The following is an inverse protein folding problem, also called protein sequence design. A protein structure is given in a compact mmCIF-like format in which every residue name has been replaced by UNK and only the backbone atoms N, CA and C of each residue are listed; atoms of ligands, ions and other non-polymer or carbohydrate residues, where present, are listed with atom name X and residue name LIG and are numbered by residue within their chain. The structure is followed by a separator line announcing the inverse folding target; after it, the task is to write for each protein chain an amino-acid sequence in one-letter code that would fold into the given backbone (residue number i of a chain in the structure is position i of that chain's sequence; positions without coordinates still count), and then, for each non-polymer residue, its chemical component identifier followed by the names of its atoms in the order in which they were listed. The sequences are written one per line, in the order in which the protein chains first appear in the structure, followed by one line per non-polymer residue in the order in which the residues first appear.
data_IF_708267434964
#
_entry.id   IF_708267434964
#
_cell.length_a   1.000
_cell.length_b   1.000
_cell.length_c   1.000
_cell.angle_alpha   90.00
_cell.angle_beta   90.00
_cell.angle_gamma   90.00
#
_symmetry.space_group_name_H-M   'P 1'
#
loop_
_entity.id
_entity.type
_entity.pdbx_description
1 polymer ?
#
# COMPACT_ATOMS: atom_id res chain seq x y z
N UNK A 1 -10.06 -24.38 30.11
CA UNK A 1 -8.88 -23.04 30.84
C UNK A 1 -7.90 -22.30 29.99
N UNK A 2 -8.32 -21.06 29.84
CA UNK A 2 -7.14 -20.31 28.97
C UNK A 2 -6.40 -19.85 30.01
N UNK A 3 -5.00 -20.05 29.12
CA UNK A 3 -3.59 -19.69 30.03
C UNK A 3 -3.64 -18.15 30.39
N UNK A 4 -3.81 -17.57 31.22
CA UNK A 4 -3.41 -16.12 32.04
C UNK A 4 -2.42 -15.25 31.19
N UNK A 5 -1.06 -16.50 30.99
CA UNK A 5 0.18 -15.94 30.49
C UNK A 5 0.12 -15.89 28.66
N UNK A 6 -0.67 -16.53 27.98
CA UNK A 6 -1.23 -15.91 26.67
C UNK A 6 -1.86 -14.86 26.53
N UNK A 7 -2.69 -14.86 27.49
CA UNK A 7 -3.35 -13.42 27.35
C UNK A 7 -2.50 -11.84 27.17
N UNK A 8 -1.94 -12.44 28.76
CA UNK A 8 -0.45 -10.90 28.75
C UNK A 8 0.29 -10.78 28.18
N UNK A 9 0.77 -11.59 27.38
CA UNK A 9 1.84 -11.87 25.89
C UNK A 9 0.94 -10.81 24.66
N UNK A 10 0.11 -11.32 24.36
CA UNK A 10 -1.22 -10.63 23.47
C UNK A 10 -0.98 -8.84 23.68
N UNK A 11 -1.21 -8.89 24.92
CA UNK A 11 -1.64 -7.16 25.41
C UNK A 11 -0.59 -6.48 25.09
N UNK A 12 0.66 -6.87 25.68
CA UNK A 12 1.98 -6.37 25.49
C UNK A 12 2.90 -6.45 24.31
N UNK A 13 2.13 -7.54 22.92
CA UNK A 13 2.12 -6.96 21.66
C UNK A 13 1.80 -6.08 20.93
N UNK A 14 0.58 -6.23 21.12
CA UNK A 14 -0.33 -5.20 20.86
C UNK A 14 0.05 -3.57 21.23
N UNK A 15 0.45 -3.18 22.25
CA UNK A 15 0.79 -2.14 22.84
C UNK A 15 2.54 -1.42 22.41
N UNK A 16 2.92 -2.17 21.89
CA UNK A 16 4.41 -2.81 21.39
C UNK A 16 4.17 -2.01 19.73
N UNK A 17 3.50 -2.61 18.67
CA UNK A 17 2.64 -2.05 17.46
C UNK A 17 2.36 -1.24 17.18
N UNK A 18 1.55 -0.88 18.62
CA UNK A 18 0.66 0.47 17.91
C UNK A 18 1.91 1.82 18.91
N UNK A 19 3.09 1.98 19.34
CA UNK A 19 3.92 2.23 19.41
C UNK A 19 5.16 2.69 18.19
N UNK A 20 4.97 1.84 17.48
CA UNK A 20 5.52 1.78 15.83
C UNK A 20 5.48 3.29 15.27
N UNK A 21 3.82 3.18 15.11
CA UNK A 21 3.37 4.53 13.96
C UNK A 21 4.29 5.60 14.90
N UNK A 22 3.85 5.76 15.64
CA UNK A 22 4.31 7.13 16.12
C UNK A 22 5.86 7.41 16.48
N UNK A 23 6.59 6.31 16.26
CA UNK A 23 7.78 6.34 16.28
C UNK A 23 8.57 6.40 15.22
N UNK A 24 7.96 5.98 13.87
CA UNK A 24 8.31 5.87 12.47
C UNK A 24 7.85 7.94 12.14
N UNK A 25 6.69 7.53 12.33
CA UNK A 25 6.12 9.36 12.37
C UNK A 25 7.34 10.23 12.87
N UNK A 26 7.75 10.61 14.13
CA UNK A 26 8.86 11.00 14.49
C UNK A 26 10.00 11.36 14.01
N UNK A 27 10.63 9.96 13.89
CA UNK A 27 11.77 9.87 12.36
C UNK A 27 11.86 10.50 11.53
N UNK A 28 10.63 10.73 10.65
CA UNK A 28 10.29 11.14 9.60
C UNK A 28 10.24 12.51 9.64
N UNK A 29 9.29 12.91 9.97
CA UNK A 29 9.45 14.12 10.20
C UNK A 29 11.17 15.13 11.13
N UNK A 30 11.55 14.70 11.65
CA UNK A 30 12.95 14.85 12.40
C UNK A 30 13.79 14.52 10.88
N UNK A 31 13.44 14.35 9.72
CA UNK A 31 14.49 14.25 8.21
C UNK A 31 13.62 15.16 7.02
N UNK A 32 12.96 16.42 7.59
CA UNK A 32 12.67 17.36 6.90
C UNK A 32 12.99 17.19 5.00
N UNK A 33 14.13 17.31 4.93
CA UNK A 33 14.89 17.27 3.38
C UNK A 33 14.61 15.75 3.05
N UNK A 34 14.60 14.70 3.41
CA UNK A 34 14.51 12.96 2.72
C UNK A 34 12.66 13.40 2.46
N UNK A 35 11.92 13.48 3.39
CA UNK A 35 10.27 14.13 3.38
C UNK A 35 10.43 15.16 2.12
N UNK A 36 10.79 16.16 1.93
CA UNK A 36 10.63 16.82 1.04
C UNK A 36 11.10 16.47 -0.37
N UNK A 37 11.60 15.78 -0.50
CA UNK A 37 12.44 14.96 -1.51
C UNK A 37 11.16 14.00 -2.00
N UNK A 38 10.60 12.98 -1.42
CA UNK A 38 9.80 12.28 -1.34
C UNK A 38 8.56 12.87 -2.15
N UNK A 39 7.88 13.89 -0.93
CA UNK A 39 6.74 14.54 -2.01
C UNK A 39 7.32 15.47 -3.13
N UNK A 40 8.49 15.90 -3.28
CA UNK A 40 8.57 16.36 -4.76
C UNK A 40 8.58 15.44 -5.56
N UNK A 41 9.12 14.08 -5.32
CA UNK A 41 8.63 13.06 -6.11
C UNK A 41 7.37 12.50 -6.75
N UNK A 42 6.74 12.16 -5.22
CA UNK A 42 5.26 11.86 -5.23
C UNK A 42 4.54 12.94 -6.33
N UNK A 43 4.59 14.36 -5.95
CA UNK A 43 3.96 15.09 -6.72
C UNK A 43 4.18 15.36 -8.74
N UNK A 44 5.59 14.81 -8.70
CA UNK A 44 6.10 14.84 -10.28
C UNK A 44 5.73 13.19 -10.53
N UNK A 45 5.69 12.22 -9.56
CA UNK A 45 4.73 11.21 -9.94
C UNK A 45 3.19 11.19 -10.46
N UNK A 46 2.38 12.39 -9.54
CA UNK A 46 0.91 12.06 -9.55
C UNK A 46 0.93 13.35 -11.27
N UNK A 47 1.44 14.61 -11.44
CA UNK A 47 2.15 15.53 -12.59
C UNK A 47 2.10 13.86 -13.99
N UNK A 48 2.94 13.53 -13.82
CA UNK A 48 3.06 12.00 -14.53
C UNK A 48 2.36 11.62 -15.21
N UNK A 49 1.10 11.12 -13.99
CA UNK A 49 0.17 10.39 -14.12
C UNK A 49 -1.07 11.27 -14.97
N UNK A 50 -1.29 12.77 -14.30
CA UNK A 50 -2.15 13.72 -14.63
C UNK A 50 -2.22 13.93 -16.33
N UNK A 51 -0.47 14.23 -16.92
CA UNK A 51 -0.43 14.56 -17.99
C UNK A 51 -0.46 13.25 -19.34
N UNK A 52 -0.17 12.28 -18.53
CA UNK A 52 -0.59 10.98 -19.16
C UNK A 52 -2.05 10.90 -20.01
N UNK A 53 -2.99 10.88 -18.90
CA UNK A 53 -4.51 11.25 -19.18
C UNK A 53 -4.63 11.85 -20.04
N UNK A 54 -4.30 13.46 -19.93
CA UNK A 54 -4.46 14.75 -20.71
C UNK A 54 -4.16 14.39 -21.67
N UNK A 55 -2.64 14.02 -22.27
CA UNK A 55 -2.24 13.95 -23.42
C UNK A 55 -2.92 12.99 -24.11
N UNK A 56 -3.30 14.03 -25.63
CA UNK A 56 -4.27 13.12 -26.55
C UNK A 56 -3.26 12.60 -27.41
N UNK A 57 -3.46 11.25 -28.47
CA UNK A 57 -2.69 10.55 -29.07
C UNK A 57 -2.50 11.29 -30.66
N UNK A 58 -2.38 12.42 -30.47
CA UNK A 58 -2.79 12.68 -32.50
C UNK A 58 -1.55 12.64 -32.89
N UNK A 59 -0.05 13.02 -32.47
CA UNK A 59 1.12 13.21 -33.25
C UNK A 59 1.95 11.81 -32.89
N UNK A 60 2.87 11.53 -33.68
CA UNK A 60 4.10 10.97 -33.10
C UNK A 60 4.88 11.38 -31.94
N UNK A 61 5.37 13.28 -31.86
CA UNK A 61 5.54 13.30 -30.37
C UNK A 61 4.94 13.43 -29.36
N UNK A 62 3.52 13.59 -29.63
CA UNK A 62 2.37 13.34 -28.56
C UNK A 62 2.20 11.43 -27.70
N UNK A 63 2.49 10.65 -29.05
CA UNK A 63 2.58 8.91 -28.76
C UNK A 63 4.17 8.54 -27.88
N UNK A 64 5.14 9.36 -27.80
CA UNK A 64 6.36 9.10 -28.08
C UNK A 64 6.62 9.89 -26.21
N UNK A 65 5.66 10.59 -26.21
CA UNK A 65 4.97 11.74 -24.67
C UNK A 65 4.61 10.52 -23.72
N UNK A 66 3.42 10.21 -24.20
CA UNK A 66 2.34 9.42 -23.87
C UNK A 66 3.32 7.76 -23.39
N UNK A 67 4.31 7.33 -24.05
CA UNK A 67 5.31 6.28 -23.29
C UNK A 67 5.78 6.75 -22.42
N UNK A 68 6.45 7.89 -22.49
CA UNK A 68 7.77 8.73 -21.87
C UNK A 68 7.07 8.32 -20.49
N UNK A 69 5.62 9.11 -20.34
CA UNK A 69 5.38 9.15 -19.20
C UNK A 69 4.55 7.82 -18.31
N UNK A 70 3.93 6.55 -19.37
CA UNK A 70 3.77 5.54 -19.02
C UNK A 70 4.89 4.65 -18.48
N UNK A 71 6.05 5.20 -19.17
CA UNK A 71 7.52 4.46 -17.80
C UNK A 71 7.57 5.46 -16.44
N UNK A 72 7.55 6.56 -16.82
CA UNK A 72 7.96 7.63 -15.55
C UNK A 72 7.45 7.33 -14.46
N UNK A 73 6.13 7.32 -14.29
CA UNK A 73 5.07 7.09 -13.56
C UNK A 73 5.25 5.51 -12.37
N UNK A 74 5.32 4.83 -12.92
CA UNK A 74 6.13 3.55 -12.28
C UNK A 74 7.23 3.30 -11.74
N UNK A 75 8.42 3.76 -12.56
CA UNK A 75 9.92 4.50 -12.09
C UNK A 75 10.03 5.44 -10.61
N UNK A 76 9.35 6.23 -10.93
CA UNK A 76 9.11 7.65 -9.90
C UNK A 76 8.24 6.84 -8.56
N UNK A 77 7.72 5.74 -9.12
CA UNK A 77 6.58 5.02 -7.80
C UNK A 77 7.70 3.79 -6.99
N UNK A 78 8.36 3.68 -7.67
CA UNK A 78 9.70 2.43 -7.28
C UNK A 78 10.90 3.18 -6.24
N UNK A 79 11.29 4.71 -7.02
CA UNK A 79 12.14 5.37 -6.29
C UNK A 79 11.88 5.10 -5.07
N UNK A 80 10.37 6.09 -4.80
CA UNK A 80 9.67 6.39 -3.27
C UNK A 80 9.62 5.57 -2.71
N UNK A 81 9.72 3.80 -2.77
CA UNK A 81 9.05 2.64 -2.67
C UNK A 81 10.75 2.75 -1.62
N UNK A 82 11.85 2.57 -2.39
CA UNK A 82 13.04 2.46 -2.32
C UNK A 82 13.68 3.58 -1.12
N UNK A 83 13.51 4.70 -1.32
CA UNK A 83 13.74 5.57 -0.80
C UNK A 83 13.03 5.38 0.92
N UNK A 84 11.65 4.81 0.94
CA UNK A 84 10.69 4.97 2.18
C UNK A 84 11.33 3.49 2.60
N UNK A 85 11.69 2.00 2.16
CA UNK A 85 12.65 1.62 2.73
C UNK A 85 13.80 1.74 3.64
N UNK A 86 14.43 3.17 2.63
CA UNK A 86 15.52 2.93 3.21
C UNK A 86 16.34 4.21 4.02
N UNK A 87 14.94 5.24 4.57
CA UNK A 87 14.97 6.28 4.82
C UNK A 87 15.37 6.31 6.18
N UNK A 88 15.18 5.19 6.95
CA UNK A 88 15.95 5.15 8.75
C UNK A 88 17.05 4.64 9.13
N UNK A 89 17.69 4.04 7.44
CA UNK A 89 19.53 4.29 7.25
C UNK A 89 20.22 5.00 7.44
N UNK A 90 21.19 5.32 8.41
CA UNK A 90 21.66 6.62 8.39
C UNK A 90 22.70 7.20 7.57
N UNK A 91 21.89 7.27 6.79
CA UNK A 91 22.67 8.09 5.02
C UNK A 91 22.64 9.44 5.86
N UNK A 92 23.63 10.20 5.58
CA UNK A 92 23.76 11.50 6.07
C UNK A 92 23.37 12.66 5.25
N UNK A 93 22.88 12.17 4.19
CA UNK A 93 22.75 13.05 2.92
C UNK A 93 21.76 12.54 2.31
N UNK A 94 20.56 13.58 1.85
CA UNK A 94 19.94 13.12 0.91
C UNK A 94 19.86 12.58 -0.27
N UNK A 95 20.98 13.48 -0.73
CA UNK A 95 21.41 12.89 -2.28
C UNK A 95 22.31 11.86 -2.54
N UNK A 96 22.32 11.38 -1.16
CA UNK A 96 23.19 10.01 -1.56
C UNK A 96 22.04 8.77 -1.34
N UNK A 97 20.85 8.74 -0.35
CA UNK A 97 20.04 8.20 -0.37
C UNK A 97 19.29 8.32 -1.78
N UNK A 98 18.80 9.42 -2.57
CA UNK A 98 18.15 9.49 -3.40
C UNK A 98 19.20 8.50 -4.79
N UNK A 99 20.57 9.27 -5.05
CA UNK A 99 20.99 8.33 -5.96
C UNK A 99 21.37 7.20 -5.72
N UNK A 100 21.78 6.40 -4.30
CA UNK A 100 21.25 4.81 -4.00
C UNK A 100 20.04 4.27 -4.43
N UNK A 101 18.40 5.00 -4.62
CA UNK A 101 17.44 4.55 -4.58
C UNK A 101 17.20 4.82 -6.25
N UNK A 102 17.74 5.45 -6.98
CA UNK A 102 17.57 5.38 -8.33
C UNK A 102 18.60 4.26 -8.69
N UNK A 103 19.68 4.17 -8.50
CA UNK A 103 20.82 2.63 -8.66
C UNK A 103 19.87 1.60 -8.32
N UNK A 104 18.97 1.14 -7.60
CA UNK A 104 18.43 0.05 -7.05
C UNK A 104 17.15 -0.24 -7.17
N UNK A 105 16.43 0.75 -7.83
CA UNK A 105 14.68 0.88 -8.23
C UNK A 105 14.84 -0.47 -8.89
N UNK A 106 15.78 -0.97 -10.14
CA UNK A 106 15.32 -1.99 -10.93
C UNK A 106 15.30 -3.19 -9.97
N UNK A 107 16.06 -3.54 -9.10
CA UNK A 107 15.96 -4.56 -7.83
C UNK A 107 14.29 -4.65 -7.62
N UNK A 108 13.77 -3.63 -7.46
CA UNK A 108 12.29 -3.49 -6.81
C UNK A 108 11.69 -3.53 -7.88
N UNK A 109 11.65 -3.40 -9.38
CA UNK A 109 11.17 -3.67 -10.07
C UNK A 109 11.01 -5.44 -10.52
N UNK A 110 12.46 -6.26 -10.73
CA UNK A 110 12.37 -7.30 -11.17
C UNK A 110 11.36 -8.39 -10.11
N UNK A 111 11.43 -7.74 -8.72
CA UNK A 111 10.10 -8.38 -7.35
C UNK A 111 8.79 -8.01 -8.13
N UNK A 112 9.04 -7.13 -8.19
CA UNK A 112 6.72 -6.19 -8.41
C UNK A 112 6.71 -6.76 -9.62
N UNK A 113 7.61 -7.23 -10.70
CA UNK A 113 7.01 -8.13 -12.28
C UNK A 113 6.21 -9.22 -12.06
N UNK A 114 6.49 -10.39 -10.93
CA UNK A 114 5.87 -11.81 -10.79
C UNK A 114 4.34 -11.23 -9.92
N UNK A 115 4.54 -10.35 -8.91
CA UNK A 115 3.74 -9.43 -8.27
C UNK A 115 2.62 -9.22 -8.95
N UNK A 116 3.05 -8.55 -10.20
CA UNK A 116 1.91 -7.51 -10.99
C UNK A 116 1.08 -8.61 -12.23
N UNK A 117 1.80 -9.59 -12.64
CA UNK A 117 1.65 -10.84 -13.20
C UNK A 117 0.81 -11.77 -12.17
N UNK A 118 0.61 -12.15 -11.44
CA UNK A 118 -0.40 -12.30 -10.29
C UNK A 118 -1.49 -11.43 -10.18
N UNK A 119 -1.31 -9.88 -9.52
CA UNK A 119 -2.53 -9.36 -10.18
C UNK A 119 -3.00 -9.18 -10.96
N UNK A 120 -2.69 -8.92 -12.11
CA UNK A 120 -3.60 -9.54 -13.84
C UNK A 120 -4.01 -10.67 -13.85
N UNK A 121 -3.06 -11.84 -13.33
CA UNK A 121 -4.07 -13.33 -13.31
C UNK A 121 -5.23 -13.45 -12.62
N UNK A 122 -4.95 -12.35 -11.14
CA UNK A 122 -5.93 -12.58 -10.00
C UNK A 122 -7.30 -11.75 -10.71
N UNK A 123 -7.15 -10.60 -11.59
CA UNK A 123 -8.04 -9.60 -12.32
C UNK A 123 -8.79 -10.75 -12.99
N UNK A 124 -7.94 -11.44 -14.08
CA UNK A 124 -8.60 -12.13 -15.31
C UNK A 124 -9.07 -12.87 -14.47
N UNK A 125 -9.21 -13.68 -13.24
CA UNK A 125 -9.80 -14.77 -12.55
C UNK A 125 -11.11 -14.33 -12.26
N UNK A 126 -11.03 -13.23 -11.97
CA UNK A 126 -12.03 -12.59 -10.68
C UNK A 126 -13.36 -12.17 -11.90
N UNK A 127 -12.79 -11.55 -13.03
CA UNK A 127 -13.64 -11.08 -13.93
C UNK A 127 -14.65 -12.47 -14.85
N UNK A 128 -13.73 -13.39 -15.02
CA UNK A 128 -14.41 -14.59 -15.44
C UNK A 128 -15.56 -15.37 -14.61
N UNK A 129 -14.99 -14.99 -13.46
CA UNK A 129 -16.14 -16.04 -12.21
C UNK A 129 -17.38 -15.00 -12.10
N UNK A 130 -17.26 -13.32 -11.87
CA UNK A 130 -18.15 -12.65 -12.37
C UNK A 130 -18.92 -13.03 -13.55
N UNK A 131 -18.42 -12.72 -15.02
CA UNK A 131 -19.30 -13.20 -15.77
C UNK A 131 -19.67 -15.01 -15.61
N UNK A 132 -19.57 -15.94 -15.61
CA UNK A 132 -20.48 -16.92 -15.06
C UNK A 132 -21.20 -16.90 -14.07
N UNK A 133 -21.36 -15.70 -13.12
CA UNK A 133 -22.34 -15.85 -12.32
C UNK A 133 -23.84 -15.07 -13.10
N UNK A 134 -24.91 -15.68 -12.82
CA UNK A 134 -26.16 -15.18 -13.58
C UNK A 134 -26.32 -13.68 -13.80
N UNK A 135 -26.31 -13.27 -14.66
CA UNK A 135 -26.54 -11.92 -15.15
C UNK A 135 -27.93 -11.04 -14.72
N UNK A 136 -27.82 -10.85 -13.28
CA UNK A 136 -29.02 -10.13 -12.89
C UNK A 136 -29.71 -9.63 -13.89
N UNK A 137 -30.28 -9.30 -14.59
CA UNK A 137 -31.00 -8.75 -15.72
C UNK A 137 -31.63 -7.33 -15.52
N UNK A 138 -30.53 -6.97 -14.82
CA UNK A 138 -30.76 -5.08 -14.74
C UNK A 138 -30.46 -4.47 -16.29
N UNK A 139 -29.92 -4.70 -16.66
CA UNK A 139 -29.93 -4.27 -18.74
C UNK A 139 -30.59 -4.50 -19.36
N UNK A 140 -31.55 -5.28 -19.60
CA UNK A 140 -32.65 -6.14 -20.31
C UNK A 140 -33.77 -5.25 -19.68
N UNK A 141 -34.19 -5.29 -18.38
CA UNK A 141 -34.95 -4.16 -17.97
C UNK A 141 -35.13 -2.93 -18.58
N UNK A 142 -34.45 -2.40 -18.63
CA UNK A 142 -34.07 -0.72 -19.06
C UNK A 142 -34.04 -0.61 -20.39
N UNK A 143 -33.98 -1.93 -21.59
CA UNK A 143 -34.31 -1.82 -22.60
C UNK A 143 -35.72 -1.95 -22.96
N UNK A 144 -36.49 -2.38 -22.23
CA UNK A 144 -37.62 -3.21 -22.59
C UNK A 144 -39.10 -2.49 -22.43
N UNK A 145 -38.28 -1.20 -21.52
CA UNK A 145 -40.14 -0.39 -21.58
C UNK A 145 -40.10 0.87 -21.76
N UNK A 146 -40.80 1.59 -22.67
CA UNK A 146 -41.15 3.24 -22.73
C UNK A 146 -42.03 3.62 -21.83
N UNK A 147 -42.55 3.02 -20.72
CA UNK A 147 -43.48 3.38 -19.83
C UNK A 147 -43.02 3.86 -18.36
N UNK A 148 -43.26 4.87 -17.58
CA UNK A 148 -42.57 4.78 -16.51
C UNK A 148 -43.81 4.09 -15.39
N UNK A 149 -44.00 2.80 -15.14
CA UNK A 149 -44.46 2.09 -14.26
C UNK A 149 -43.87 2.66 -12.90
N UNK A 150 -44.18 2.90 -11.48
CA UNK A 150 -43.77 2.77 -10.44
C UNK A 150 -43.52 1.37 -10.24
N UNK A 151 -42.95 0.98 -10.87
CA UNK A 151 -42.30 -0.58 -10.09
C UNK A 151 -41.60 -0.33 -9.08
N UNK A 152 -42.00 -0.50 -8.06
CA UNK A 152 -41.52 -0.63 -6.21
C UNK A 152 -40.57 -1.56 -6.38
N UNK A 153 -39.13 -1.60 -6.59
CA UNK A 153 -38.47 -2.51 -6.83
C UNK A 153 -38.53 -3.79 -6.00
N UNK A 154 -38.34 -4.52 -6.06
CA UNK A 154 -39.00 -6.27 -5.52
C UNK A 154 -37.11 -6.19 -4.88
N UNK A 155 -36.86 -6.54 -3.40
CA UNK A 155 -35.99 -7.11 -3.16
C UNK A 155 -34.82 -8.14 -3.35
N UNK A 156 -33.88 -7.70 -4.44
CA UNK A 156 -33.41 -8.81 -5.43
C UNK A 156 -32.71 -9.91 -4.14
N UNK A 157 -32.57 -11.27 -4.37
CA UNK A 157 -31.91 -12.36 -3.75
C UNK A 157 -30.47 -11.66 -3.37
N UNK A 158 -29.82 -11.76 -2.07
CA UNK A 158 -28.82 -11.32 -2.08
C UNK A 158 -27.93 -12.63 -2.45
N UNK A 159 -26.85 -12.96 -3.73
CA UNK A 159 -26.42 -13.68 -4.21
C UNK A 159 -25.02 -13.58 -3.44
N UNK A 160 -24.94 -14.80 -2.39
CA UNK A 160 -23.81 -14.84 -1.54
C UNK A 160 -22.46 -15.14 -2.14
N UNK A 161 -22.90 -15.34 -3.15
CA UNK A 161 -21.56 -15.84 -4.21
C UNK A 161 -20.85 -14.74 -4.58
N UNK A 162 -21.50 -13.45 -5.08
CA UNK A 162 -21.33 -12.30 -5.86
C UNK A 162 -20.27 -12.06 -4.37
N UNK A 163 -21.08 -11.70 -3.20
CA UNK A 163 -20.87 -11.25 -1.63
C UNK A 163 -19.08 -11.63 -1.63
N UNK A 164 -19.21 -12.79 -2.04
CA UNK A 164 -17.79 -13.79 -1.63
C UNK A 164 -16.77 -13.18 -2.50
N UNK A 165 -17.06 -13.50 -3.51
CA UNK A 165 -15.99 -13.35 -4.48
C UNK A 165 -15.83 -11.48 -4.29
N UNK A 166 -15.94 -10.79 -4.28
CA UNK A 166 -16.25 -9.07 -3.87
C UNK A 166 -15.16 -9.17 -2.72
N UNK A 167 -15.69 -9.54 -1.56
CA UNK A 167 -14.79 -9.65 -0.69
C UNK A 167 -13.80 -10.14 -0.51
N UNK A 168 -13.42 -11.72 -1.49
CA UNK A 168 -12.14 -12.09 -1.62
C UNK A 168 -11.26 -11.21 -2.37
N UNK A 169 -11.80 -10.29 -3.48
CA UNK A 169 -10.95 -9.36 -4.37
C UNK A 169 -10.56 -8.52 -3.51
N UNK A 170 -11.24 -7.66 -2.63
CA UNK A 170 -10.98 -6.63 -1.86
C UNK A 170 -9.66 -7.28 -0.94
N UNK A 171 -9.75 -8.41 -0.27
CA UNK A 171 -8.78 -8.61 0.72
C UNK A 171 -7.85 -8.98 0.03
N UNK A 172 -7.75 -9.84 -1.24
CA UNK A 172 -6.66 -10.17 -2.14
C UNK A 172 -5.92 -8.56 -2.63
N UNK A 173 -6.26 -7.22 -3.22
CA UNK A 173 -5.84 -6.05 -3.68
C UNK A 173 -5.45 -4.92 -2.87
N UNK A 174 -6.63 -5.11 -1.30
CA UNK A 174 -6.14 -4.01 -0.28
C UNK A 174 -5.11 -4.99 0.96
N UNK A 175 -5.25 -6.04 1.06
CA UNK A 175 -4.69 -6.27 2.20
C UNK A 175 -3.23 -7.03 1.22
N UNK A 176 -3.62 -8.57 0.92
CA UNK A 176 -2.90 -9.43 0.79
C UNK A 176 -1.27 -8.91 0.00
N UNK A 177 -1.84 -8.58 -1.65
CA UNK A 177 -0.38 -8.19 -2.35
C UNK A 177 0.16 -6.77 -2.13
N UNK A 178 -0.40 -6.16 -1.18
CA UNK A 178 0.19 -4.97 -0.63
C UNK A 178 1.56 -5.03 -0.06
N UNK A 179 0.78 -6.21 1.70
CA UNK A 179 1.76 -6.56 2.81
C UNK A 179 2.45 -7.52 2.24
N UNK A 180 2.46 -8.03 1.11
CA UNK A 180 3.51 -9.20 0.76
C UNK A 180 4.35 -8.47 -0.24
N UNK A 181 4.38 -7.65 -1.02
CA UNK A 181 5.10 -6.76 -1.89
C UNK A 181 6.01 -5.67 -1.03
N UNK A 182 5.10 -5.07 0.45
CA UNK A 182 6.34 -4.45 1.02
C UNK A 182 6.92 -5.08 1.93
N UNK A 183 7.11 -6.08 2.45
CA UNK A 183 7.95 -7.16 3.09
C UNK A 183 9.08 -7.56 1.96
N UNK A 184 8.77 -7.94 0.97
CA UNK A 184 9.58 -8.40 -0.35
C UNK A 184 10.56 -7.18 -0.80
N UNK A 185 9.64 -5.68 -0.71
CA UNK A 185 10.74 -4.46 -1.22
C UNK A 185 11.59 -4.22 0.12
N UNK A 186 11.34 -4.57 1.10
CA UNK A 186 12.31 -3.88 2.30
C UNK A 186 12.99 -4.89 2.62
N UNK A 187 12.90 -6.45 2.21
CA UNK A 187 14.01 -7.47 1.99
C UNK A 187 15.18 -7.03 0.93
N UNK A 188 14.42 -6.55 0.10
CA UNK A 188 15.18 -6.29 -1.46
C UNK A 188 16.27 -5.42 -1.72
N UNK A 189 15.38 -4.03 -0.68
CA UNK A 189 16.54 -2.98 -0.25
C UNK A 189 17.43 -3.14 0.32
N UNK A 190 17.55 -4.28 1.75
CA UNK A 190 18.16 -4.34 2.71
C UNK A 190 19.35 -5.62 2.62
N UNK A 191 18.75 -6.70 2.18
CA UNK A 191 19.49 -8.11 1.56
C UNK A 191 19.85 -8.06 0.70
N UNK A 192 18.97 -7.56 -0.44
CA UNK A 192 19.39 -7.67 -1.91
C UNK A 192 18.28 -8.32 -2.70
N UNK A 193 18.68 -8.42 -4.14
CA UNK A 193 17.81 -9.55 -5.01
C UNK A 193 18.30 -10.89 -4.78
N UNK A 194 19.19 -11.53 -4.67
CA UNK A 194 18.65 -13.06 -4.53
C UNK A 194 19.09 -13.77 -3.14
N UNK A 195 19.05 -13.15 -1.93
CA UNK A 195 19.09 -13.41 -1.18
C UNK A 195 16.92 -13.12 -0.68
N UNK A 196 16.67 -12.35 -0.92
CA UNK A 196 14.88 -12.64 -1.13
C UNK A 196 14.20 -13.35 -1.46
N UNK A 197 15.06 -13.96 -3.01
CA UNK A 197 14.83 -15.06 -3.73
C UNK A 197 14.63 -16.13 -3.10
N UNK A 198 15.62 -16.47 -2.19
CA UNK A 198 15.81 -17.51 -1.82
C UNK A 198 14.76 -17.50 0.10
N UNK A 199 14.97 -16.29 0.51
CA UNK A 199 14.17 -16.49 1.78
C UNK A 199 12.76 -15.80 1.29
N UNK A 200 12.27 -16.09 0.13
CA UNK A 200 11.03 -15.48 -0.05
C UNK A 200 9.69 -16.07 0.34
N UNK A 201 9.86 -17.42 0.77
CA UNK A 201 8.50 -18.36 1.97
C UNK A 201 8.52 -17.51 3.34
N UNK A 202 9.85 -17.23 3.99
CA UNK A 202 10.03 -16.51 5.18
C UNK A 202 9.60 -15.44 5.27
N UNK A 203 9.91 -14.95 4.45
CA UNK A 203 9.31 -13.42 4.31
C UNK A 203 8.33 -13.09 4.17
N UNK A 204 7.49 -14.04 3.27
CA UNK A 204 5.68 -13.75 3.16
C UNK A 204 5.60 -14.50 4.64
N UNK A 205 5.64 -15.20 4.81
CA UNK A 205 5.55 -16.19 6.31
C UNK A 205 5.40 -14.64 7.11
N UNK A 206 6.79 -14.09 7.70
CA UNK A 206 6.74 -12.77 8.10
C UNK A 206 5.51 -11.61 7.52
N UNK A 207 5.33 -11.39 6.67
CA UNK A 207 4.05 -10.56 5.96
C UNK A 207 2.77 -10.41 6.27
N UNK A 208 2.78 -11.86 6.79
CA UNK A 208 1.03 -12.48 7.10
C UNK A 208 1.45 -12.82 8.98
N UNK A 209 2.68 -12.25 9.71
CA UNK A 209 1.58 -11.98 11.37
C UNK A 209 1.05 -11.19 11.58
N UNK A 210 0.19 -11.61 12.59
CA UNK A 210 -0.70 -10.94 13.17
C UNK A 210 0.29 -9.05 13.60
N UNK A 211 0.90 -9.10 14.27
CA UNK A 211 1.57 -7.30 14.20
C UNK A 211 1.53 -7.00 12.70
N UNK A 212 2.25 -7.48 11.69
CA UNK A 212 2.32 -6.62 10.29
C UNK A 212 1.06 -6.54 9.70
N UNK A 213 0.31 -7.01 10.20
CA UNK A 213 -1.10 -7.10 9.48
C UNK A 213 -2.05 -6.00 10.46
N UNK A 214 -1.84 -5.51 11.35
CA UNK A 214 -2.43 -4.23 12.41
C UNK A 214 -1.95 -3.69 11.73
N UNK A 215 -0.41 -3.67 12.10
CA UNK A 215 0.16 -2.34 11.41
C UNK A 215 0.01 -1.76 10.21
N UNK A 216 0.00 -2.44 9.44
CA UNK A 216 -0.80 -2.18 7.61
C UNK A 216 -2.08 -1.66 7.99
N UNK A 217 -3.14 -2.80 8.48
CA UNK A 217 -4.30 -2.27 8.71
C UNK A 217 -4.53 -0.80 9.33
N UNK A 218 -3.62 -0.23 10.35
CA UNK A 218 -3.65 0.94 10.86
C UNK A 218 -3.37 2.26 9.85
N UNK A 219 -2.36 1.61 9.09
CA UNK A 219 -1.85 2.51 8.18
C UNK A 219 -2.22 2.78 6.97
N UNK A 220 -3.03 1.70 6.30
CA UNK A 220 -4.25 1.85 5.84
C UNK A 220 -4.94 2.67 5.57
N UNK A 221 -6.02 2.88 7.05
CA UNK A 221 -6.92 3.71 7.18
C UNK A 221 -6.15 5.68 6.95
N UNK A 222 -5.31 5.53 7.31
CA UNK A 222 -4.27 7.18 6.99
C UNK A 222 -4.17 7.53 5.02
N UNK A 223 -3.55 6.18 4.99
CA UNK A 223 -2.83 6.36 3.71
C UNK A 223 -4.04 6.64 2.43
N UNK A 224 -5.15 5.38 2.52
CA UNK A 224 -6.15 5.43 1.87
C UNK A 224 -7.72 5.73 2.47
N UNK A 225 -8.07 5.35 3.58
CA UNK A 225 -9.72 5.46 3.90
C UNK A 225 -9.51 7.02 4.49
N UNK A 226 -8.57 7.94 5.03
CA UNK A 226 -9.06 9.38 5.13
C UNK A 226 -8.72 10.31 3.86
N UNK A 227 -7.58 10.01 2.91
CA UNK A 227 -7.92 10.64 1.57
C UNK A 227 -8.89 10.33 0.72
N UNK A 228 -9.95 9.11 0.56
CA UNK A 228 -10.70 9.28 0.09
C UNK A 228 -11.85 9.74 0.62
N UNK A 229 -12.10 9.71 2.29
CA UNK A 229 -13.34 10.43 2.81
C UNK A 229 -13.01 11.92 2.38
N UNK A 230 -12.06 12.59 2.10
CA UNK A 230 -11.16 13.55 2.03
C UNK A 230 -12.04 14.08 0.51
N UNK A 231 -11.59 13.22 -0.55
CA UNK A 231 -12.40 13.75 -1.77
C UNK A 231 -13.59 13.72 -1.76
N UNK A 232 -14.24 12.44 -1.43
CA UNK A 232 -15.70 12.08 -1.73
C UNK A 232 -16.64 13.12 -0.84
N UNK A 233 -16.51 13.68 0.42
CA UNK A 233 -17.02 14.48 1.27
C UNK A 233 -17.49 15.94 0.26
N UNK A 234 -18.37 15.96 0.43
CA UNK A 234 -19.40 17.28 -0.06
C UNK A 234 -19.37 18.25 0.56
N UNK A 235 -19.34 19.23 0.69
CA UNK A 235 -19.78 20.57 1.54
C UNK A 235 -20.70 21.77 1.11
N UNK A 236 -21.55 21.77 1.74
CA UNK A 236 -22.58 22.76 1.12
C UNK A 236 -22.56 24.05 1.15
N UNK A 237 -21.21 24.61 -0.05
CA UNK A 237 -20.95 25.65 0.27
C UNK A 237 -21.82 26.67 -1.08
N UNK A 238 -22.59 28.20 -0.96
CA UNK A 238 -23.32 28.62 -1.63
C UNK A 238 -21.82 29.63 -2.85
N UNK A 239 -21.13 29.63 -2.47
CA UNK A 239 -19.87 30.58 -3.17
C UNK A 239 -18.70 29.40 -3.78
N UNK A 240 -18.74 30.03 -5.31
CA UNK A 240 -17.74 28.97 -5.89
C UNK A 240 -16.50 29.01 -5.62
N UNK A 241 -16.31 30.46 -5.47
CA UNK A 241 -14.82 30.27 -5.39
C UNK A 241 -14.38 29.73 -3.38
N UNK A 242 -15.01 30.00 -2.90
CA UNK A 242 -14.85 28.81 -1.51
C UNK A 242 -14.37 27.59 -1.70
N UNK A 243 -15.87 26.89 -2.97
CA UNK A 243 -15.94 25.89 -3.10
C UNK A 243 -14.59 25.11 -4.18
N UNK A 244 -13.94 26.05 -4.76
CA UNK A 244 -12.88 25.83 -5.41
C UNK A 244 -11.57 25.49 -4.76
N UNK A 245 -11.38 26.73 -3.86
CA UNK A 245 -10.44 26.70 -2.20
C UNK A 245 -10.71 25.38 -1.48
N UNK A 246 -11.80 24.91 -1.01
CA UNK A 246 -11.82 23.72 -0.51
C UNK A 246 -11.63 22.42 -0.94
N UNK A 247 -12.23 22.64 -2.01
CA UNK A 247 -11.26 21.32 -3.07
C UNK A 247 -10.26 21.36 -3.19
N UNK A 248 -9.22 22.01 -3.83
CA UNK A 248 -7.58 22.27 -3.65
C UNK A 248 -7.04 21.64 -2.56
N UNK A 249 -8.02 22.45 -1.14
CA UNK A 249 -7.12 22.09 0.01
C UNK A 249 -7.42 20.78 0.58
N UNK A 250 -8.57 20.16 0.06
CA UNK A 250 -8.96 18.71 0.35
C UNK A 250 -8.01 17.44 -0.44
N UNK A 251 -8.00 18.01 -1.61
CA UNK A 251 -6.82 17.18 -2.85
C UNK A 251 -5.57 17.12 -1.87
N UNK A 252 -5.06 18.69 -1.55
CA UNK A 252 -3.64 18.58 -1.34
C UNK A 252 -3.50 17.78 0.33
N UNK A 253 -4.02 18.33 1.54
CA UNK A 253 -4.28 16.91 2.14
C UNK A 253 -4.58 15.44 2.29
N UNK A 254 -5.27 15.34 1.26
CA UNK A 254 -5.16 14.12 0.79
C UNK A 254 -3.88 13.36 0.06
N UNK A 255 -3.41 13.89 -0.81
CA UNK A 255 -2.08 13.78 -0.82
C UNK A 255 -0.96 13.42 0.15
N UNK A 256 -0.86 14.45 0.63
CA UNK A 256 -0.16 14.53 2.13
C UNK A 256 -0.25 13.24 2.59
N UNK A 257 -1.52 13.18 3.33
CA UNK A 257 -1.93 12.26 3.99
C UNK A 257 -1.48 10.54 3.34
N UNK A 258 -1.69 10.40 1.75
CA UNK A 258 -1.54 9.21 1.23
C UNK A 258 -0.34 8.96 1.47
N UNK A 259 0.78 10.26 0.68
CA UNK A 259 1.90 9.50 1.01
C UNK A 259 2.94 9.64 2.57
N UNK A 260 2.39 10.52 3.45
CA UNK A 260 2.95 10.32 4.78
C UNK A 260 2.51 9.18 5.26
N UNK A 261 1.26 9.01 5.54
CA UNK A 261 0.83 7.80 5.89
C UNK A 261 1.14 6.65 5.01
N UNK A 262 1.66 6.20 3.99
CA UNK A 262 2.54 5.16 3.51
C UNK A 262 3.91 4.94 3.82
N UNK A 263 4.56 6.70 3.80
CA UNK A 263 5.77 6.60 4.45
C UNK A 263 6.11 5.96 5.82
N UNK A 264 5.02 6.48 6.42
CA UNK A 264 5.38 5.92 7.96
C UNK A 264 5.46 4.53 7.90
N UNK A 265 3.85 3.62 7.30
CA UNK A 265 3.59 2.61 7.73
C UNK A 265 4.95 1.91 7.02
N UNK A 266 5.54 1.56 5.93
CA UNK A 266 6.37 1.15 5.35
C UNK A 266 7.56 1.32 6.32
N UNK A 267 8.02 2.50 7.04
CA UNK A 267 8.83 2.57 8.31
C UNK A 267 8.71 1.35 9.41
N UNK A 268 7.30 1.88 10.05
CA UNK A 268 6.61 0.77 10.89
C UNK A 268 7.10 -0.27 10.91
N UNK A 269 7.01 -0.95 9.85
CA UNK A 269 7.08 -2.29 8.95
C UNK A 269 8.37 -2.26 8.53
N UNK A 270 9.49 -1.65 8.38
CA UNK A 270 10.99 -2.00 8.63
C UNK A 270 11.41 -2.09 9.57
N UNK A 271 11.00 -2.15 10.35
CA UNK A 271 11.53 -2.16 11.89
C UNK A 271 11.61 -3.58 11.93
N UNK A 272 13.04 -4.43 12.69
CA UNK A 272 12.47 -6.16 13.32
C UNK A 272 11.98 -5.68 14.03
N UNK A 273 11.11 -6.46 14.51
CA UNK A 273 10.56 -7.35 16.01
C UNK A 273 11.97 -7.36 16.41
N UNK A 274 11.91 -6.80 17.73
CA UNK A 274 13.01 -7.06 18.87
C UNK A 274 12.43 -9.02 18.70
N UNK A 275 13.09 -9.71 18.24
CA UNK A 275 12.90 -10.97 18.43
C UNK A 275 13.03 -11.41 19.88
N UNK A 276 12.06 -11.84 21.11
CA UNK A 276 12.74 -12.17 22.16
C UNK A 276 13.98 -12.25 21.60
N UNK A 277 15.43 -12.34 22.33
CA UNK A 277 16.35 -12.75 22.21
C UNK A 277 15.82 -14.04 23.23
N UNK A 278 15.66 -15.61 22.50
CA UNK A 278 15.83 -16.32 22.98
C UNK A 278 17.43 -16.53 23.29
N UNK A 279 17.81 -16.47 24.48
CA UNK A 279 19.05 -16.54 25.09
C UNK A 279 18.88 -18.23 24.72
N UNK A 280 19.82 -18.53 23.43
CA UNK A 280 20.11 -20.05 23.21
C UNK A 280 20.86 -20.20 24.60
N UNK A 281 19.35 -21.60 24.97
CA UNK A 281 19.64 -22.41 26.15
C UNK A 281 21.44 -23.41 26.49
N UNK A 282 21.91 -23.04 25.31
CA UNK A 282 23.03 -22.82 25.10
C UNK A 282 24.03 -22.38 25.70
N UNK A 283 24.00 -21.07 25.69
CA UNK A 283 24.70 -20.15 26.46
C UNK A 283 24.67 -20.22 27.81
N UNK A 284 23.75 -21.53 28.49
CA UNK A 284 23.83 -21.01 29.60
C UNK A 284 24.36 -22.28 30.52
N UNK A 285 24.99 -23.22 29.42
CA UNK A 285 25.38 -24.06 29.56
C UNK A 285 26.97 -24.12 29.89
N UNK A 286 27.48 -23.55 29.21
CA UNK A 286 29.14 -22.93 29.55
C UNK A 286 29.26 -22.12 30.70
N UNK A 287 28.41 -21.81 31.73
CA UNK A 287 29.17 -20.88 32.61
C UNK A 287 29.22 -21.94 34.02
N UNK A 288 29.23 -23.00 33.50
CA UNK A 288 28.69 -24.06 34.83
C UNK A 288 29.40 -25.02 35.01
N UNK A 289 30.81 -24.91 34.65
CA UNK A 289 32.10 -25.55 35.64
C UNK A 289 33.46 -24.69 35.95
N UNK A 290 33.25 -24.80 37.69
CA UNK A 290 34.22 -24.38 38.07
C UNK A 290 34.85 -25.95 38.64
N UNK A 291 36.20 -25.80 38.33
CA UNK A 291 36.99 -27.01 38.48
C UNK A 291 37.48 -27.01 40.14
#
# INVERSE_FOLDING_TARGET
MTNPTALRQGSKSMKRTLQRLPAASRELFRRWGELLTMIALYLAMLGAIYLFFITREATIGQLLLSFLLAIAAPVLFLIIQTMAARYQDDSNSVWKLLASSVRDFWKLLVIALPLILLAVLAIYLFGRFESNAPATTIREAVRATPTPRLVTPKPQPVHWQSILITTLEYLLFCLILPLAAIHLWIATARDGLRETFKRSGRILGRAFTPQSVVTYAIGFVFFAVVPYFLIVTKTPVTSAWLDAGLLVARLLLAVLFSLIGWVVTVGALCRPGEEPVVASVDELKECHYPA
#
